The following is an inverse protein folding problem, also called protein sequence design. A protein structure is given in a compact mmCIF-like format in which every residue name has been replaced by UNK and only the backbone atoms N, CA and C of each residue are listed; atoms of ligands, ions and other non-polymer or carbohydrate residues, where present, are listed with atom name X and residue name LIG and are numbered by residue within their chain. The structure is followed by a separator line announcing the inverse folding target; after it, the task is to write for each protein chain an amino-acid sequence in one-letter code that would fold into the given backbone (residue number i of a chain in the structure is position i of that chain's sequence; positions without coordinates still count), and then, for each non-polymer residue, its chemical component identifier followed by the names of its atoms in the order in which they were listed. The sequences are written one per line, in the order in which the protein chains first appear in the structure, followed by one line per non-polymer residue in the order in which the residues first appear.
data_IF_669550136998
#
_entry.id   IF_669550136998
#
_cell.length_a   1.000
_cell.length_b   1.000
_cell.length_c   1.000
_cell.angle_alpha   90.00
_cell.angle_beta   90.00
_cell.angle_gamma   90.00
#
_symmetry.space_group_name_H-M   'P 1'
#
loop_
_entity.id
_entity.type
_entity.pdbx_description
1 polymer ?
#
# COMPACT_ATOMS: atom_id res chain seq x y z
N UNK A 1 11.54 -15.21 -2.00
CA UNK A 1 10.01 -14.80 -1.00
C UNK A 1 9.40 -13.93 -1.90
N UNK A 2 9.42 -13.22 -3.09
CA UNK A 2 8.35 -12.66 -4.34
C UNK A 2 7.95 -13.79 -4.89
N UNK A 3 8.02 -15.09 -4.75
CA UNK A 3 7.11 -16.21 -5.20
C UNK A 3 5.95 -16.27 -4.36
N UNK A 4 5.73 -15.98 -3.14
CA UNK A 4 5.30 -15.95 -2.23
C UNK A 4 4.31 -14.78 -2.64
N UNK A 5 4.74 -13.39 -2.39
CA UNK A 5 4.08 -12.53 -2.74
C UNK A 5 2.75 -11.91 -3.76
N UNK A 6 3.95 -12.18 -4.90
CA UNK A 6 3.51 -11.82 -6.58
C UNK A 6 2.21 -12.43 -6.54
N UNK A 7 1.91 -13.94 -6.28
CA UNK A 7 0.73 -14.51 -6.97
C UNK A 7 -0.44 -14.02 -6.31
N UNK A 8 -0.30 -13.92 -4.86
CA UNK A 8 -1.27 -13.51 -3.67
C UNK A 8 -2.00 -11.87 -4.16
N UNK A 9 -0.73 -11.12 -4.23
CA UNK A 9 -0.98 -9.39 -4.72
C UNK A 9 -1.54 -10.00 -6.16
N UNK A 10 -1.41 -10.56 -7.52
CA UNK A 10 -1.73 -11.08 -8.75
C UNK A 10 -3.49 -11.25 -8.58
N UNK A 11 -3.58 -12.09 -7.72
CA UNK A 11 -5.25 -12.84 -7.30
C UNK A 11 -6.11 -11.67 -6.66
N UNK A 12 -5.04 -11.17 -5.79
CA UNK A 12 -5.56 -9.87 -4.90
C UNK A 12 -6.64 -8.81 -5.81
N UNK A 13 -5.00 -8.20 -6.43
CA UNK A 13 -5.60 -7.41 -7.64
C UNK A 13 -6.60 -7.79 -8.82
N UNK A 14 -6.95 -8.77 -9.07
CA UNK A 14 -7.63 -9.41 -10.42
C UNK A 14 -9.05 -9.10 -9.52
N UNK A 15 -9.03 -9.79 -8.32
CA UNK A 15 -10.62 -9.62 -7.79
C UNK A 15 -11.06 -8.47 -7.11
N UNK A 16 -9.98 -7.51 -6.40
CA UNK A 16 -9.96 -6.11 -6.40
C UNK A 16 -11.01 -5.64 -7.97
N UNK A 17 -10.12 -5.77 -8.83
CA UNK A 17 -10.62 -5.14 -9.74
C UNK A 17 -11.99 -5.67 -10.62
N UNK A 18 -12.19 -6.42 -10.37
CA UNK A 18 -13.31 -7.75 -10.72
C UNK A 18 -14.63 -7.35 -9.70
N UNK A 19 -14.20 -6.89 -8.35
CA UNK A 19 -15.35 -6.62 -7.88
C UNK A 19 -15.67 -4.76 -8.11
N UNK A 20 -14.78 -4.32 -8.05
CA UNK A 20 -14.86 -2.64 -8.81
C UNK A 20 -15.83 -2.92 -10.20
N UNK A 21 -15.13 -3.49 -10.97
CA UNK A 21 -15.87 -3.59 -12.07
C UNK A 21 -17.47 -4.44 -12.26
N UNK A 22 -17.60 -4.94 -11.13
CA UNK A 22 -18.90 -5.44 -11.05
C UNK A 22 -19.70 -4.68 -10.23
N UNK A 23 -19.76 -3.72 -10.21
CA UNK A 23 -19.99 -2.86 -8.29
C UNK A 23 -20.34 -1.31 -9.42
N UNK A 24 -19.70 -1.01 -10.05
CA UNK A 24 -19.52 0.43 -11.39
C UNK A 24 -21.31 0.65 -11.50
N UNK A 25 -22.26 2.35 -10.58
CA UNK A 25 -22.98 2.56 -10.30
C UNK A 25 -22.47 3.87 -11.33
N UNK A 26 -23.54 4.01 -12.80
CA UNK A 26 -23.17 5.24 -13.73
C UNK A 26 -22.96 6.47 -12.47
N UNK A 27 -23.05 6.45 -11.77
CA UNK A 27 -22.66 8.24 -10.84
C UNK A 27 -21.22 7.68 -10.51
N UNK A 28 -20.83 7.54 -10.66
CA UNK A 28 -19.66 6.76 -9.89
C UNK A 28 -18.28 8.37 -10.46
N UNK A 29 -18.57 9.01 -11.08
CA UNK A 29 -17.81 9.08 -12.33
C UNK A 29 -17.58 10.70 -12.03
N UNK A 30 -17.46 11.67 -11.31
CA UNK A 30 -17.85 12.98 -11.48
C UNK A 30 -16.72 13.56 -10.56
N UNK A 31 -15.86 14.73 -11.35
CA UNK A 31 -14.53 15.14 -11.07
C UNK A 31 -14.51 15.86 -9.83
N UNK A 32 -15.75 16.46 -8.69
CA UNK A 32 -15.71 16.53 -7.65
C UNK A 32 -15.07 15.34 -6.53
N UNK A 33 -15.95 14.08 -7.01
CA UNK A 33 -16.09 13.11 -5.77
C UNK A 33 -14.27 12.58 -6.49
N UNK A 34 -13.39 12.47 -7.16
CA UNK A 34 -12.21 12.40 -7.28
C UNK A 34 -11.40 12.96 -6.40
N UNK A 35 -11.61 14.50 -6.83
CA UNK A 35 -10.97 15.27 -5.77
C UNK A 35 -10.72 15.57 -4.26
N UNK A 36 -12.44 15.18 -3.83
CA UNK A 36 -12.95 15.16 -2.77
C UNK A 36 -11.93 13.33 -2.10
N UNK A 37 -12.05 12.28 -3.05
CA UNK A 37 -10.97 11.32 -2.32
C UNK A 37 -9.26 11.68 -2.59
N UNK A 38 -9.00 12.26 -3.45
CA UNK A 38 -7.49 12.81 -3.34
C UNK A 38 -7.20 13.20 -2.21
N UNK A 39 -7.96 14.82 -1.88
CA UNK A 39 -7.59 15.32 -0.59
C UNK A 39 -7.97 14.73 0.31
N UNK A 40 -8.68 13.85 0.64
CA UNK A 40 -9.33 12.95 1.57
C UNK A 40 -10.63 14.02 2.35
N UNK A 41 -11.26 14.98 1.72
CA UNK A 41 -12.00 15.57 1.80
C UNK A 41 -13.52 15.13 2.61
N UNK A 42 -13.44 13.68 2.60
CA UNK A 42 -13.95 13.27 3.54
C UNK A 42 -13.74 13.13 5.27
N UNK A 43 -12.74 13.60 5.16
CA UNK A 43 -12.28 13.48 6.72
C UNK A 43 -12.37 15.21 7.34
N UNK A 44 -13.29 15.44 8.08
CA UNK A 44 -13.48 16.42 8.51
C UNK A 44 -12.65 17.23 9.57
N UNK A 45 -11.99 16.28 10.41
CA UNK A 45 -11.01 16.58 11.34
C UNK A 45 -9.39 17.36 10.70
N UNK A 46 -9.13 17.99 10.96
CA UNK A 46 -8.14 18.73 9.46
C UNK A 46 -6.65 17.67 10.51
N UNK A 47 -6.49 17.39 11.26
CA UNK A 47 -5.05 16.65 11.82
C UNK A 47 -4.85 15.41 10.95
N UNK A 48 -6.43 14.76 11.78
CA UNK A 48 -6.65 13.74 10.92
C UNK A 48 -6.52 13.33 9.38
N UNK A 49 -6.84 14.41 8.77
CA UNK A 49 -6.54 14.65 7.13
C UNK A 49 -5.33 14.93 7.22
N UNK A 50 -4.26 15.93 7.30
CA UNK A 50 -3.17 15.51 7.66
C UNK A 50 -2.49 14.82 7.50
N UNK A 51 -2.37 13.61 8.71
CA UNK A 51 -1.64 12.63 9.07
C UNK A 51 -2.33 11.54 8.13
N UNK A 52 -3.31 11.55 7.57
CA UNK A 52 -3.76 10.01 6.70
C UNK A 52 -3.06 10.40 5.46
N UNK A 53 -3.34 11.94 4.89
CA UNK A 53 -2.26 12.18 3.19
C UNK A 53 -0.92 12.02 3.78
N UNK A 54 -0.07 12.75 5.06
CA UNK A 54 1.44 12.04 5.16
C UNK A 54 1.15 10.69 4.77
N UNK A 55 0.62 9.96 5.69
CA UNK A 55 0.67 8.25 5.30
C UNK A 55 0.73 8.05 3.93
N UNK A 56 -0.62 8.41 3.26
CA UNK A 56 -0.63 7.95 1.81
C UNK A 56 0.34 8.36 1.00
N UNK A 57 1.24 9.62 1.09
CA UNK A 57 1.89 10.05 0.66
C UNK A 57 3.55 9.57 0.43
N UNK A 58 3.55 9.12 1.77
CA UNK A 58 4.74 7.94 2.42
C UNK A 58 4.43 6.60 1.55
N UNK A 59 3.54 5.95 2.05
CA UNK A 59 3.65 4.98 1.81
C UNK A 59 3.57 4.67 0.18
N UNK A 60 2.44 5.50 -0.84
CA UNK A 60 3.11 5.38 -2.08
C UNK A 60 4.40 5.40 -2.74
N UNK A 61 4.90 6.50 -2.41
CA UNK A 61 6.36 6.79 -3.02
C UNK A 61 7.13 5.74 -2.08
N UNK A 62 6.86 5.41 -0.87
CA UNK A 62 7.60 3.47 -0.43
C UNK A 62 7.60 2.55 -1.56
N UNK A 63 6.34 2.54 -2.05
CA UNK A 63 5.64 1.50 -2.77
C UNK A 63 6.52 1.62 -4.36
N UNK A 64 6.43 3.11 -4.57
CA UNK A 64 7.24 2.87 -6.24
C UNK A 64 8.80 2.44 -5.48
N UNK A 65 9.27 3.30 -4.79
CA UNK A 65 10.70 2.81 -4.39
C UNK A 65 10.95 0.78 -4.33
N UNK A 66 9.89 0.34 -3.96
CA UNK A 66 10.20 -1.08 -3.94
C UNK A 66 10.20 -1.58 -5.60
N UNK A 67 9.95 -1.14 -6.80
CA UNK A 67 10.62 -1.13 -7.86
C UNK A 67 11.72 -1.24 -8.08
N UNK A 68 12.84 -0.44 -7.47
CA UNK A 68 14.09 -0.42 -7.47
C UNK A 68 14.89 -1.47 -6.79
N UNK A 69 13.94 -2.44 -6.34
CA UNK A 69 14.92 -3.81 -6.42
C UNK A 69 15.26 -4.58 -7.27
N UNK A 70 14.36 -3.85 -8.38
CA UNK A 70 14.91 -5.35 -9.93
C UNK A 70 16.36 -4.40 -10.42
N UNK A 71 16.82 -3.25 -10.28
CA UNK A 71 18.08 -2.64 -10.60
C UNK A 71 19.03 -2.99 -9.90
N UNK A 72 19.78 -3.45 -10.51
CA UNK A 72 21.22 -3.90 -9.64
C UNK A 72 22.23 -2.11 -8.82
N UNK A 73 22.20 -1.76 -9.97
CA UNK A 73 22.91 -0.52 -9.00
C UNK A 73 21.58 0.68 -9.10
N UNK A 74 22.08 0.73 -7.64
CA UNK A 74 20.75 2.14 -7.15
C UNK A 74 21.95 3.31 -6.38
N UNK A 75 21.52 4.66 -6.93
CA UNK A 75 22.47 5.92 -5.88
C UNK A 75 21.84 5.45 -4.84
N UNK A 76 23.03 5.35 -4.03
CA UNK A 76 23.01 5.64 -2.57
C UNK A 76 22.39 6.23 -1.70
N UNK A 77 21.77 7.34 -1.96
CA UNK A 77 20.52 8.19 -0.59
C UNK A 77 19.55 7.60 -1.37
N UNK A 78 19.45 6.89 -2.19
CA UNK A 78 17.35 6.05 -2.70
C UNK A 78 16.80 5.73 -1.59
N UNK A 79 18.47 4.56 -0.84
CA UNK A 79 18.02 3.61 0.60
C UNK A 79 17.40 4.17 1.16
N UNK A 80 18.53 4.74 1.71
CA UNK A 80 18.30 6.10 2.63
C UNK A 80 16.77 6.81 2.84
N UNK A 81 16.69 7.31 1.77
CA UNK A 81 15.24 8.01 1.33
C UNK A 81 14.13 7.18 1.57
N UNK A 82 14.06 5.76 1.11
CA UNK A 82 13.15 4.61 0.97
C UNK A 82 13.18 4.16 2.77
N UNK A 83 13.68 4.15 3.32
CA UNK A 83 14.27 3.62 5.01
C UNK A 83 13.33 4.93 5.88
N UNK A 84 13.38 6.37 5.50
CA UNK A 84 13.14 8.06 6.09
C UNK A 84 11.57 7.48 5.83
N UNK A 85 11.33 7.26 4.36
CA UNK A 85 9.59 7.44 4.11
C UNK A 85 9.05 6.07 4.33
N UNK A 86 9.41 4.54 4.96
CA UNK A 86 9.12 3.98 5.35
C UNK A 86 8.86 4.71 7.02
N UNK A 87 10.08 4.75 7.62
CA UNK A 87 9.62 5.02 8.91
C UNK A 87 8.18 6.39 9.33
N UNK A 88 8.56 7.51 8.73
CA UNK A 88 7.05 8.26 8.70
C UNK A 88 6.01 7.91 7.96
N UNK A 89 5.80 7.02 7.08
CA UNK A 89 4.64 5.52 6.87
C UNK A 89 4.54 5.23 8.53
N UNK A 90 5.37 4.32 9.04
CA UNK A 90 4.99 3.79 10.40
C UNK A 90 4.94 4.69 11.41
N UNK A 91 5.25 5.95 11.60
CA UNK A 91 5.04 6.53 12.78
C UNK A 91 3.23 7.14 12.63
N UNK A 92 3.12 7.60 11.17
CA UNK A 92 1.94 8.24 10.65
C UNK A 92 0.67 7.28 11.14
N UNK A 93 0.96 6.32 10.38
CA UNK A 93 0.41 5.09 10.70
C UNK A 93 -0.29 4.46 11.90
N UNK A 94 0.72 4.44 12.97
CA UNK A 94 0.61 4.12 14.54
C UNK A 94 -0.14 5.18 15.36
N UNK A 95 0.17 6.25 14.97
CA UNK A 95 -0.79 7.17 15.12
C UNK A 95 -2.10 7.27 14.92
N UNK A 96 -2.49 7.20 13.53
CA UNK A 96 -4.12 6.43 13.08
C UNK A 96 -4.83 5.28 13.37
N UNK A 97 -3.19 4.14 13.72
CA UNK A 97 -4.45 2.71 14.31
C UNK A 97 -4.41 3.17 15.89
N UNK A 98 -3.54 3.82 16.83
CA UNK A 98 -3.78 4.07 17.98
C UNK A 98 -5.23 4.61 18.16
N UNK A 99 -5.44 5.73 17.22
CA UNK A 99 -7.31 6.54 17.13
C UNK A 99 -8.31 5.41 16.78
N UNK A 100 -8.08 4.77 16.01
CA UNK A 100 -8.92 3.46 15.62
C UNK A 100 -8.93 2.46 16.88
N UNK A 101 -8.22 2.35 17.08
CA UNK A 101 -8.45 1.20 19.19
C UNK A 101 -9.43 2.25 19.89
N UNK A 102 -9.30 3.56 20.38
CA UNK A 102 -10.01 3.90 20.69
C UNK A 102 -11.38 4.53 20.80
N UNK A 103 -11.17 4.17 19.58
CA UNK A 103 -12.51 4.72 18.54
C UNK A 103 -12.91 3.57 18.28
N UNK A 104 -12.73 2.03 18.82
CA UNK A 104 -13.36 0.74 18.70
C UNK A 104 -13.60 0.51 17.00
N UNK A 105 -12.69 0.67 15.76
CA UNK A 105 -13.17 0.72 14.99
C UNK A 105 -12.23 -0.54 14.20
N UNK A 106 -12.44 -1.46 14.92
CA UNK A 106 -11.90 -3.24 14.76
C UNK A 106 -11.44 -3.32 12.73
N UNK A 107 -12.52 -3.13 12.39
CA UNK A 107 -12.92 -2.94 10.88
C UNK A 107 -11.18 -2.08 10.74
N UNK A 108 -11.08 -1.02 10.30
CA UNK A 108 -10.05 -0.60 9.64
C UNK A 108 -8.70 -1.12 10.73
N UNK A 109 -9.10 -1.44 12.14
CA UNK A 109 -7.61 -1.00 13.01
C UNK A 109 -6.78 -2.82 12.63
N UNK A 110 -7.38 -3.70 12.32
CA UNK A 110 -6.81 -4.76 11.84
C UNK A 110 -5.75 -4.60 10.79
N UNK A 111 -6.58 -4.21 9.75
CA UNK A 111 -5.21 -3.86 8.32
C UNK A 111 -4.17 -2.48 8.91
N UNK A 112 -5.15 -1.90 9.67
CA UNK A 112 -3.65 -0.69 9.94
C UNK A 112 -2.64 -1.21 10.42
N UNK A 113 -2.25 -2.42 11.53
CA UNK A 113 -1.76 -3.27 12.13
C UNK A 113 -1.17 -4.11 11.38
N UNK A 114 -1.79 -4.80 10.41
CA UNK A 114 -0.95 -5.79 9.21
C UNK A 114 0.27 -4.71 8.48
N UNK A 115 -0.83 -3.53 7.90
CA UNK A 115 0.39 -2.40 7.45
C UNK A 115 1.52 -1.45 8.24
N UNK A 116 1.08 -1.45 9.23
CA UNK A 116 1.99 -1.07 10.39
C UNK A 116 2.85 -2.22 10.95
N UNK A 117 2.69 -3.11 10.63
CA UNK A 117 4.03 -4.48 10.89
C UNK A 117 4.86 -4.52 9.47
N UNK A 118 3.70 -4.15 8.09
CA UNK A 118 4.50 -4.25 7.13
C UNK A 118 5.94 -3.35 6.98
N UNK A 119 5.26 -1.75 7.49
CA UNK A 119 5.88 -0.73 7.16
C UNK A 119 7.23 -0.73 8.67
N UNK A 120 7.05 -0.94 9.79
CA UNK A 120 7.98 -1.17 10.61
C UNK A 120 8.76 -1.80 10.50
N UNK A 121 8.60 -3.62 9.73
CA UNK A 121 10.04 -4.33 9.62
C UNK A 121 10.90 -3.79 8.18
N UNK A 122 9.74 -2.94 7.32
CA UNK A 122 10.72 -2.60 6.24
C UNK A 122 11.91 -2.01 6.57
N UNK A 123 11.24 -1.15 7.34
CA UNK A 123 11.99 0.32 8.02
C UNK A 123 13.13 -0.34 8.68
N UNK A 124 12.87 -1.45 9.78
CA UNK A 124 13.92 -1.92 10.71
C UNK A 124 15.16 -2.17 9.52
N UNK A 125 14.88 -3.20 8.66
CA UNK A 125 15.62 -3.92 7.91
C UNK A 125 16.53 -3.02 6.90
N UNK A 126 15.69 -1.40 6.33
CA UNK A 126 16.42 -0.09 6.08
C UNK A 126 17.69 0.56 7.23
N UNK A 127 17.13 -0.04 8.08
CA UNK A 127 18.36 0.79 8.71
C UNK A 127 19.52 -0.62 9.43
N UNK A 128 19.39 -1.24 9.27
CA UNK A 128 20.24 -2.76 10.06
C UNK A 128 20.78 -3.55 9.52
N UNK A 129 20.08 -3.39 7.78
CA UNK A 129 20.88 -4.04 6.76
C UNK A 129 21.31 -3.44 5.40
N UNK A 130 22.45 -3.71 4.54
CA UNK A 130 22.75 -3.57 3.42
C UNK A 130 21.34 -3.70 2.78
N UNK A 131 21.35 -3.31 1.08
CA UNK A 131 20.32 -3.37 0.57
C UNK A 131 20.33 -4.36 -0.37
N UNK A 132 21.78 -4.58 -0.58
CA UNK A 132 22.11 -5.69 -1.47
C UNK A 132 22.20 -7.09 -1.11
N UNK A 133 21.95 -7.00 0.58
CA UNK A 133 21.63 -8.44 1.10
C UNK A 133 20.40 -8.46 1.42
N UNK A 134 19.20 -7.68 1.52
CA UNK A 134 17.98 -7.63 1.92
C UNK A 134 17.35 -8.24 0.41
N UNK A 135 17.61 -7.75 -1.05
CA UNK A 135 17.53 -8.11 -2.22
C UNK A 135 17.48 -9.60 -2.44
N UNK A 136 19.05 -10.05 -2.66
CA UNK A 136 19.56 -10.78 -2.96
C UNK A 136 18.66 -12.09 -2.26
N UNK A 137 18.24 -11.61 -0.65
CA UNK A 137 17.67 -13.17 0.40
C UNK A 137 15.67 -12.55 -0.11
N UNK A 138 15.39 -11.67 -0.48
CA UNK A 138 14.18 -11.72 -1.46
C UNK A 138 13.57 -11.94 -2.38
N UNK A 139 15.24 -12.62 -3.32
CA UNK A 139 14.55 -12.61 -4.68
C UNK A 139 14.85 -14.66 -4.53
N UNK A 140 15.87 -15.11 -3.73
CA UNK A 140 16.40 -16.37 -3.76
C UNK A 140 15.84 -17.00 -2.65
N UNK A 141 14.80 -16.40 -1.54
CA UNK A 141 14.85 -17.23 -0.31
C UNK A 141 16.00 -16.68 0.76
N UNK A 142 16.07 -16.28 1.87
CA UNK A 142 16.88 -16.33 2.81
C UNK A 142 18.13 -17.78 3.05
N UNK A 143 19.53 -17.74 2.93
CA UNK A 143 20.00 -18.82 3.22
C UNK A 143 20.48 -18.75 4.96
N UNK A 144 20.17 -17.98 5.27
CA UNK A 144 20.59 -17.62 7.05
C UNK A 144 19.33 -17.43 7.72
N UNK A 145 19.36 -17.43 9.31
CA UNK A 145 18.48 -16.70 10.04
C UNK A 145 19.00 -15.75 10.83
N UNK A 146 19.65 -14.54 10.11
CA UNK A 146 19.91 -13.62 10.51
C UNK A 146 18.36 -12.49 11.43
N UNK A 147 18.94 -11.39 12.40
CA UNK A 147 17.31 -10.38 12.60
C UNK A 147 17.30 -9.99 11.13
N UNK A 148 17.09 -9.29 9.87
CA UNK A 148 17.42 -8.94 8.08
C UNK A 148 16.62 -9.78 7.95
N UNK A 149 17.02 -11.24 7.90
CA UNK A 149 16.36 -12.12 7.75
C UNK A 149 14.80 -12.56 8.10
N UNK A 150 14.60 -12.71 9.16
CA UNK A 150 13.45 -12.55 10.34
C UNK A 150 12.50 -11.67 9.92
N UNK A 151 13.22 -10.35 9.94
CA UNK A 151 12.37 -9.10 9.79
C UNK A 151 11.85 -9.37 7.95
N UNK A 152 12.55 -9.86 7.15
CA UNK A 152 11.84 -9.67 5.96
C UNK A 152 11.00 -10.89 5.80
N UNK A 153 11.44 -12.16 6.42
CA UNK A 153 9.56 -12.75 6.35
C UNK A 153 8.67 -12.33 6.54
N UNK A 154 8.81 -11.59 8.00
CA UNK A 154 7.72 -10.92 8.64
C UNK A 154 7.14 -9.62 7.70
N UNK A 155 8.03 -8.99 6.95
CA UNK A 155 7.45 -7.89 6.16
C UNK A 155 6.63 -8.54 5.16
N UNK A 156 7.31 -9.23 4.56
CA UNK A 156 6.70 -10.34 3.19
C UNK A 156 5.33 -11.29 3.53
N UNK A 157 5.21 -11.50 5.01
CA UNK A 157 4.06 -12.33 4.81
C UNK A 157 3.04 -11.12 5.44
N UNK A 158 3.30 -10.20 6.30
CA UNK A 158 2.71 -9.18 6.62
C UNK A 158 2.20 -8.43 5.12
N UNK A 159 3.02 -8.13 4.27
CA UNK A 159 2.51 -7.11 3.06
C UNK A 159 1.57 -8.51 2.63
N UNK A 160 1.80 -9.88 2.23
CA UNK A 160 0.79 -10.82 1.55
C UNK A 160 -0.38 -10.84 1.99
N UNK A 161 -0.53 -10.65 3.52
CA UNK A 161 -1.59 -10.94 4.20
C UNK A 161 -2.82 -9.54 4.60
N UNK A 162 -1.88 -8.70 4.34
CA UNK A 162 -2.80 -6.81 3.66
C UNK A 162 -3.23 -6.93 1.99
N UNK A 163 -2.00 -7.60 1.43
CA UNK A 163 -2.33 -7.78 -0.15
C UNK A 163 -4.06 -8.49 -0.12
N UNK A 164 -4.11 -10.09 0.49
CA UNK A 164 -5.27 -10.64 0.21
C UNK A 164 -6.06 -10.12 0.73
N UNK A 165 -6.12 -9.07 1.94
CA UNK A 165 -7.10 -8.58 2.72
C UNK A 165 -7.60 -7.39 2.53
N UNK A 166 -7.20 -6.75 0.71
CA UNK A 166 -7.66 -5.28 0.37
C UNK A 166 -8.87 -5.51 -0.68
N UNK A 167 -9.66 -6.49 -1.30
CA UNK A 167 -10.56 -7.24 -1.81
C UNK A 167 -11.64 -7.59 -0.62
N UNK A 168 -11.27 -7.45 0.08
CA UNK A 168 -12.72 -7.73 1.29
C UNK A 168 -12.79 -7.00 2.61
N UNK A 169 -12.00 -5.83 2.61
CA UNK A 169 -11.67 -4.68 3.38
C UNK A 169 -12.65 -3.54 2.86
N UNK A 170 -12.59 -2.95 3.82
CA UNK A 170 -12.63 -1.07 3.20
C UNK A 170 -11.84 -0.54 2.88
N UNK A 171 -10.58 -0.79 2.39
CA UNK A 171 -9.12 -0.83 1.30
C UNK A 171 -10.16 -0.62 -0.05
N UNK A 172 -10.78 -1.26 -0.18
CA UNK A 172 -11.40 -0.96 -1.67
C UNK A 172 -11.50 0.57 -2.68
N UNK A 173 -11.01 1.26 -1.89
CA UNK A 173 -10.75 3.26 -1.81
C UNK A 173 -9.49 2.64 -2.65
N UNK A 174 -8.18 2.02 -2.61
CA UNK A 174 -6.94 2.46 -3.24
C UNK A 174 -7.76 1.55 -4.71
N UNK A 175 -8.37 0.97 -5.01
CA UNK A 175 -8.81 0.87 -6.74
C UNK A 175 -9.37 2.50 -7.22
N UNK A 176 -10.02 3.00 -6.19
CA UNK A 176 -10.55 4.46 -6.52
C UNK A 176 -10.31 5.01 -7.92
N UNK A 177 -9.03 5.14 -8.44
CA UNK A 177 -8.83 6.31 -9.22
C UNK A 177 -8.70 5.13 -10.62
N UNK A 178 -8.13 4.12 -10.33
CA UNK A 178 -8.86 3.26 -11.37
C UNK A 178 -9.95 2.67 -11.61
N UNK A 179 -10.67 2.39 -11.05
CA UNK A 179 -12.04 2.61 -11.38
C UNK A 179 -13.13 3.35 -12.02
N UNK A 180 -12.09 4.82 -11.38
CA UNK A 180 -12.88 6.22 -11.95
C UNK A 180 -12.36 6.51 -14.10
N UNK A 181 -10.89 5.79 -13.85
CA UNK A 181 -10.41 5.71 -15.24
C UNK A 181 -11.10 5.10 -16.37
N UNK A 182 -11.86 3.72 -15.66
CA UNK A 182 -12.08 2.66 -16.87
C UNK A 182 -13.34 3.37 -16.38
N UNK A 183 -14.25 3.98 -15.80
CA UNK A 183 -15.71 4.61 -15.72
C UNK A 183 -15.66 5.45 -16.96
N UNK A 184 -14.72 6.49 -17.04
CA UNK A 184 -14.44 7.10 -18.05
C UNK A 184 -14.30 6.74 -19.58
N UNK A 185 -13.08 6.00 -19.67
CA UNK A 185 -13.04 5.21 -20.87
C UNK A 185 -14.29 4.77 -21.67
N UNK A 186 -14.74 4.02 -20.53
CA UNK A 186 -16.30 3.42 -20.96
C UNK A 186 -17.29 3.94 -21.83
N UNK A 187 -17.35 5.25 -20.97
CA UNK A 187 -18.17 6.41 -21.15
C UNK A 187 -17.61 6.67 -22.69
N UNK A 188 -16.53 6.89 -23.41
CA UNK A 188 -15.84 7.82 -24.43
C UNK A 188 -16.21 6.53 -25.32
N UNK A 189 -16.05 5.33 -25.42
CA UNK A 189 -16.25 4.34 -26.07
C UNK A 189 -18.10 3.97 -26.86
N UNK A 190 -18.54 4.13 -25.04
CA UNK A 190 -20.16 4.20 -26.00
C UNK A 190 -20.43 5.52 -26.41
N UNK A 191 -20.00 6.97 -26.65
CA UNK A 191 -20.54 7.72 -27.51
C UNK A 191 -19.40 8.13 -28.89
N UNK A 192 -18.48 6.90 -28.84
CA UNK A 192 -17.69 6.91 -30.39
C UNK A 192 -18.58 5.64 -31.03
N UNK A 193 -19.06 4.86 -30.42
CA UNK A 193 -20.26 3.97 -31.10
C UNK A 193 -21.79 4.02 -31.23
N UNK A 194 -21.88 5.28 -30.94
CA UNK A 194 -23.34 6.57 -30.99
C UNK A 194 -22.81 7.37 -32.04
#
# INVERSE_FOLDING_TARGET
MLLLFLPAFAVATTLLFYRVYKAQSPTVAAPQEVARFLTFGGILNKRLRTLSLLFHMAIVTSLLGHLLMFIEEVPQPLPKIGTALGAVAAATLALLAARRFREKDYEYLFISLLLLLTAATGTAMGLIAEREHVVKAALGFPQSLTLADLLLVTHVVSATAAAVAVPYTLMSHVAAPMAYLMAKLRKTEKRRDM
#
